data_IF_844045533905
#
_entry.id   IF_844045533905
#
_cell.length_a   1.000
_cell.length_b   1.000
_cell.length_c   1.000
_cell.angle_alpha   90.00
_cell.angle_beta   90.00
_cell.angle_gamma   90.00
#
_symmetry.space_group_name_H-M   'P 1'
#
loop_
_entity.id
_entity.type
_entity.pdbx_description
1 polymer ?
#
# COMPACT_ATOMS: atom_id res chain seq x y z
N UNK A 1 -23.92 -8.13 81.70
CA UNK A 1 -23.80 -9.18 81.32
C UNK A 1 -23.40 -9.14 79.72
N UNK A 2 -22.50 -8.58 78.77
CA UNK A 2 -22.47 -8.06 77.94
C UNK A 2 -22.52 -9.40 76.54
N UNK A 3 -23.23 -9.25 75.59
CA UNK A 3 -22.74 -10.36 74.81
C UNK A 3 -22.59 -9.80 73.49
N UNK A 4 -21.60 -9.94 72.81
CA UNK A 4 -20.86 -9.72 71.82
C UNK A 4 -21.38 -10.80 71.02
N UNK A 5 -22.28 -9.98 69.90
CA UNK A 5 -22.93 -10.96 68.03
C UNK A 5 -21.69 -10.54 67.56
N UNK A 6 -20.74 -11.48 66.91
CA UNK A 6 -19.85 -11.44 65.80
C UNK A 6 -20.47 -11.68 64.87
N UNK A 7 -20.26 -10.64 63.44
CA UNK A 7 -20.94 -11.13 62.42
C UNK A 7 -19.82 -11.95 61.54
N UNK A 8 -19.74 -13.31 60.74
CA UNK A 8 -19.13 -13.69 60.01
C UNK A 8 -19.47 -12.71 58.52
N UNK A 9 -18.54 -11.85 57.90
CA UNK A 9 -18.65 -11.59 56.63
C UNK A 9 -18.43 -12.88 55.89
N UNK A 10 -19.09 -13.40 54.85
CA UNK A 10 -18.83 -14.79 53.76
C UNK A 10 -17.96 -13.61 52.72
N UNK A 11 -16.60 -13.77 52.51
CA UNK A 11 -16.41 -12.76 50.94
C UNK A 11 -16.61 -14.16 50.25
N UNK A 12 -17.93 -13.92 49.58
CA UNK A 12 -17.64 -14.06 48.20
C UNK A 12 -16.63 -13.58 47.06
N UNK A 13 -15.49 -14.11 46.54
CA UNK A 13 -14.70 -14.10 45.51
C UNK A 13 -14.95 -14.75 44.30
N UNK A 14 -15.44 -13.57 43.37
CA UNK A 14 -15.49 -14.36 41.98
C UNK A 14 -14.18 -14.46 41.18
N UNK A 15 -14.55 -16.12 40.93
CA UNK A 15 -13.61 -16.52 39.94
C UNK A 15 -13.77 -15.56 39.28
N UNK A 16 -13.25 -14.94 38.37
CA UNK A 16 -12.67 -14.33 37.31
C UNK A 16 -12.33 -15.31 35.88
N UNK A 17 -13.08 -15.97 35.47
CA UNK A 17 -13.04 -16.78 34.35
C UNK A 17 -12.43 -15.74 33.82
N UNK A 18 -10.98 -15.45 33.29
CA UNK A 18 -10.59 -14.93 31.96
C UNK A 18 -11.19 -15.29 30.85
N UNK A 19 -11.86 -14.89 30.07
CA UNK A 19 -11.74 -15.46 28.97
C UNK A 19 -10.47 -14.93 27.95
N UNK A 20 -9.40 -15.16 27.80
CA UNK A 20 -8.54 -14.63 26.87
C UNK A 20 -8.91 -15.04 25.37
N UNK A 21 -9.82 -13.84 24.69
CA UNK A 21 -10.38 -14.01 23.73
C UNK A 21 -9.25 -13.72 22.69
N UNK A 22 -8.40 -15.13 22.42
CA UNK A 22 -7.82 -15.17 21.14
C UNK A 22 -8.99 -15.05 20.01
N UNK A 23 -8.90 -13.68 19.56
CA UNK A 23 -9.63 -13.83 18.04
C UNK A 23 -8.31 -13.75 17.15
N UNK A 24 -8.05 -15.13 16.50
CA UNK A 24 -7.91 -15.70 15.21
C UNK A 24 -8.79 -14.76 14.56
N UNK A 25 -8.19 -14.16 13.52
CA UNK A 25 -9.02 -12.99 12.61
C UNK A 25 -9.41 -14.00 11.76
N UNK A 26 -10.32 -14.15 11.38
CA UNK A 26 -11.07 -15.04 10.58
C UNK A 26 -10.85 -14.78 9.03
N UNK A 27 -10.10 -15.62 8.21
CA UNK A 27 -9.82 -15.08 7.00
C UNK A 27 -10.54 -15.88 5.85
N UNK A 28 -10.71 -15.37 4.60
CA UNK A 28 -11.61 -15.88 3.52
C UNK A 28 -10.40 -17.27 3.43
N UNK A 29 -11.10 -17.97 3.10
CA UNK A 29 -10.45 -19.40 2.18
C UNK A 29 -11.22 -19.90 0.58
N UNK A 30 -12.36 -18.95 0.79
CA UNK A 30 -13.16 -19.67 -0.45
C UNK A 30 -12.57 -18.96 -1.58
N UNK A 31 -12.13 -19.88 -2.44
CA UNK A 31 -11.42 -18.83 -4.11
C UNK A 31 -11.96 -18.55 -4.92
N UNK A 32 -12.59 -17.12 -5.45
CA UNK A 32 -13.58 -16.73 -6.93
C UNK A 32 -13.32 -17.82 -7.61
N UNK A 33 -14.20 -17.91 -8.58
CA UNK A 33 -14.27 -18.73 -9.76
C UNK A 33 -13.16 -18.10 -11.01
N UNK A 34 -12.35 -17.82 -10.67
CA UNK A 34 -10.98 -17.21 -11.99
C UNK A 34 -9.69 -18.23 -11.79
N UNK A 35 -9.85 -18.31 -13.44
CA UNK A 35 -8.55 -19.25 -13.53
C UNK A 35 -7.13 -18.51 -12.92
N UNK A 36 -6.01 -19.52 -12.24
CA UNK A 36 -4.83 -18.93 -11.67
C UNK A 36 -4.06 -19.37 -12.94
N UNK A 37 -3.32 -18.14 -13.97
CA UNK A 37 -2.52 -18.43 -14.98
C UNK A 37 -0.85 -18.30 -14.13
N UNK A 38 -0.51 -18.21 -13.14
CA UNK A 38 0.66 -17.39 -12.69
C UNK A 38 0.93 -18.31 -11.43
N UNK A 39 2.47 -18.49 -11.92
CA UNK A 39 3.21 -19.22 -11.13
C UNK A 39 3.59 -18.12 -9.61
N UNK A 40 3.97 -18.93 -8.53
CA UNK A 40 4.86 -17.91 -7.64
C UNK A 40 5.94 -18.00 -7.81
N UNK A 41 7.23 -17.32 -7.55
CA UNK A 41 8.60 -17.42 -7.43
C UNK A 41 8.73 -16.78 -6.10
N UNK A 42 9.54 -17.38 -4.86
CA UNK A 42 9.76 -16.83 -3.46
C UNK A 42 11.52 -16.78 -3.58
N UNK A 43 11.61 -15.88 -2.55
CA UNK A 43 13.25 -15.91 -2.53
C UNK A 43 14.05 -15.20 -3.46
N UNK A 44 13.34 -14.49 -4.14
CA UNK A 44 14.01 -14.19 -5.28
C UNK A 44 14.97 -12.70 -4.91
N UNK A 45 15.40 -12.39 -3.66
CA UNK A 45 16.51 -11.32 -3.64
C UNK A 45 16.67 -11.60 -2.61
N UNK A 46 18.04 -11.34 -2.44
CA UNK A 46 18.79 -11.54 -1.17
C UNK A 46 19.64 -10.34 -0.12
N UNK A 47 19.63 -10.19 0.58
CA UNK A 47 20.63 -9.23 1.66
C UNK A 47 21.40 -9.48 2.42
N UNK A 48 22.13 -8.79 2.65
CA UNK A 48 23.93 -8.83 3.18
C UNK A 48 23.76 -9.68 4.71
N UNK A 49 24.66 -10.51 5.27
CA UNK A 49 24.34 -11.65 6.13
C UNK A 49 24.44 -10.05 7.60
N UNK A 50 23.36 -10.06 8.25
CA UNK A 50 22.82 -9.35 9.82
C UNK A 50 21.68 -8.16 8.82
N UNK A 51 21.91 -8.08 7.63
CA UNK A 51 20.31 -7.36 7.26
C UNK A 51 19.41 -7.85 7.44
N UNK A 52 18.14 -7.41 7.85
CA UNK A 52 17.05 -8.13 7.71
C UNK A 52 15.97 -7.01 6.92
N UNK A 53 15.03 -8.08 6.08
CA UNK A 53 13.60 -7.27 5.18
C UNK A 53 12.74 -6.29 5.88
N UNK A 54 12.40 -5.52 5.77
CA UNK A 54 11.45 -4.79 6.89
C UNK A 54 9.83 -5.24 5.89
N UNK A 55 8.46 -4.39 6.17
CA UNK A 55 8.07 -4.52 5.47
C UNK A 55 7.83 -3.85 4.16
N UNK A 56 7.82 -4.34 3.27
CA UNK A 56 7.65 -4.19 2.00
C UNK A 56 6.22 -4.01 1.72
N UNK A 57 6.11 -2.74 1.16
CA UNK A 57 4.91 -1.75 0.76
C UNK A 57 4.95 -1.59 -0.35
N UNK A 58 6.03 -1.12 -1.29
CA UNK A 58 6.54 -0.48 -2.47
C UNK A 58 7.38 -1.41 -3.07
N UNK A 59 7.21 -1.72 -4.63
CA UNK A 59 8.60 -2.33 -4.92
C UNK A 59 7.91 -1.29 -6.60
N UNK A 60 9.19 -1.47 -7.31
CA UNK A 60 8.87 -1.10 -8.90
C UNK A 60 10.26 -1.61 -9.53
N UNK A 61 10.15 -1.99 -10.63
CA UNK A 61 11.12 -2.42 -11.81
C UNK A 61 11.87 -1.36 -12.51
N UNK A 62 13.16 -0.77 -12.82
CA UNK A 62 13.52 0.07 -13.78
C UNK A 62 13.72 -0.66 -14.91
N UNK A 63 14.09 0.27 -16.19
CA UNK A 63 14.06 -0.28 -17.29
C UNK A 63 15.04 -1.68 -18.00
N UNK A 64 16.27 -1.71 -16.78
CA UNK A 64 17.19 -2.48 -16.78
C UNK A 64 16.94 -4.40 -16.27
N UNK A 65 15.23 -3.87 -15.46
CA UNK A 65 15.20 -5.20 -14.78
C UNK A 65 15.47 -5.25 -13.60
N UNK A 66 16.15 -4.05 -12.49
CA UNK A 66 16.43 -4.27 -11.37
C UNK A 66 15.26 -3.72 -10.37
N UNK A 67 15.20 -4.41 -9.48
CA UNK A 67 14.34 -4.36 -8.53
C UNK A 67 14.43 -3.19 -7.50
N UNK A 68 13.34 -2.69 -7.34
CA UNK A 68 13.59 -1.42 -6.54
C UNK A 68 12.73 -1.56 -5.37
N UNK A 69 12.94 -1.86 -4.12
CA UNK A 69 12.07 -2.04 -3.25
C UNK A 69 12.08 -0.73 -2.18
N UNK A 70 10.89 -0.01 -1.33
CA UNK A 70 11.18 0.82 -0.79
C UNK A 70 10.16 0.07 0.99
N UNK A 71 11.35 -0.33 1.68
CA UNK A 71 10.72 -0.86 2.83
C UNK A 71 10.96 -0.23 4.32
N UNK A 72 10.37 -0.65 5.22
CA UNK A 72 10.08 -0.11 6.70
C UNK A 72 10.77 -0.44 7.70
N UNK A 73 12.67 0.18 7.01
CA UNK A 73 14.11 0.13 8.12
C UNK A 73 13.91 -1.40 8.44
N UNK A 74 14.14 -2.35 7.86
CA UNK A 74 13.84 -3.72 8.56
C UNK A 74 12.61 -4.43 10.06
N UNK A 75 11.76 -3.41 9.94
CA UNK A 75 10.47 -4.09 10.75
C UNK A 75 9.37 -3.41 10.17
N UNK A 76 8.58 -2.90 10.95
CA UNK A 76 7.07 -2.62 10.35
C UNK A 76 6.84 -1.38 11.18
N UNK A 77 5.54 -1.14 11.98
CA UNK A 77 5.52 0.36 12.42
C UNK A 77 6.29 0.63 13.75
N UNK A 78 6.37 1.97 12.96
CA UNK A 78 7.39 2.89 13.60
C UNK A 78 9.02 2.45 13.58
N UNK A 79 9.63 1.21 12.62
CA UNK A 79 10.51 0.87 12.67
C UNK A 79 11.69 2.39 12.51
N UNK A 80 11.28 2.97 11.21
CA UNK A 80 12.38 4.09 10.71
C UNK A 80 11.78 5.38 11.64
N UNK A 81 11.60 5.58 12.31
CA UNK A 81 11.27 7.23 13.33
C UNK A 81 12.74 7.50 13.54
N UNK A 82 13.32 6.37 14.33
CA UNK A 82 14.58 6.47 14.99
C UNK A 82 16.32 5.62 14.03
N UNK A 83 15.81 5.33 13.11
CA UNK A 83 16.38 4.24 11.89
C UNK A 83 17.28 4.73 11.21
N UNK A 84 18.73 4.51 11.44
CA UNK A 84 19.67 4.86 10.23
C UNK A 84 20.08 4.05 9.15
N UNK A 85 18.71 2.82 9.13
CA UNK A 85 18.86 1.66 8.36
C UNK A 85 18.44 2.09 6.51
N UNK A 86 19.11 2.23 5.81
CA UNK A 86 18.64 2.36 4.47
C UNK A 86 17.19 1.58 3.77
N UNK A 87 16.47 2.45 3.88
CA UNK A 87 14.97 1.49 3.47
C UNK A 87 14.56 1.63 1.93
N UNK A 88 15.26 2.16 0.98
CA UNK A 88 15.18 2.26 -0.46
C UNK A 88 16.52 1.60 -1.05
N UNK A 89 16.27 -0.02 -1.32
CA UNK A 89 16.97 -0.70 -2.16
C UNK A 89 17.14 -0.90 -3.36
N UNK A 90 18.27 -1.39 -4.27
CA UNK A 90 18.04 -1.67 -5.15
C UNK A 90 18.29 -2.83 -5.45
N UNK A 91 18.18 -4.27 -5.73
CA UNK A 91 18.92 -5.35 -6.26
C UNK A 91 18.76 -5.77 -7.83
N UNK A 92 19.62 -6.49 -8.29
CA UNK A 92 20.22 -6.70 -9.94
C UNK A 92 19.13 -7.45 -10.11
N UNK A 93 18.75 -7.92 -11.76
CA UNK A 93 17.38 -8.45 -11.87
C UNK A 93 17.21 -10.29 -11.49
N UNK A 94 19.24 -10.39 -11.41
CA UNK A 94 19.56 -11.70 -10.24
C UNK A 94 18.85 -11.63 -9.02
N UNK A 95 18.58 -10.51 -8.55
CA UNK A 95 18.27 -10.28 -6.58
C UNK A 95 19.51 -10.23 -5.85
N UNK A 96 20.25 -9.85 -6.27
CA UNK A 96 21.87 -9.20 -5.59
C UNK A 96 21.63 -7.88 -5.46
N UNK A 97 21.57 -7.87 -3.80
CA UNK A 97 21.88 -5.83 -3.42
C UNK A 97 22.90 -5.27 -4.34
N UNK A 98 22.91 -4.44 -5.30
CA UNK A 98 23.42 -3.58 -5.45
C UNK A 98 24.15 -2.10 -4.75
N UNK A 99 22.76 -1.65 -4.14
CA UNK A 99 23.05 -0.64 -3.21
C UNK A 99 21.83 -0.42 -2.20
N UNK A 100 21.93 0.77 -1.33
CA UNK A 100 21.25 1.22 -0.67
C UNK A 100 21.32 2.50 -0.45
N UNK A 101 20.39 3.33 0.33
CA UNK A 101 20.42 4.60 0.64
C UNK A 101 19.25 5.07 1.13
N UNK A 102 19.38 6.37 1.89
CA UNK A 102 17.68 6.40 2.82
C UNK A 102 17.73 6.26 4.33
N UNK A 103 18.70 6.11 5.05
CA UNK A 103 18.53 6.17 6.86
C UNK A 103 18.55 7.26 7.18
N UNK A 104 17.95 7.08 7.86
CA UNK A 104 17.40 8.48 8.95
C UNK A 104 16.13 9.03 8.30
N UNK A 105 15.91 9.36 6.82
CA UNK A 105 15.33 10.06 5.99
C UNK A 105 13.89 10.33 6.01
N UNK A 106 13.22 8.91 6.36
CA UNK A 106 11.76 8.90 6.61
C UNK A 106 11.40 8.57 7.11
N UNK A 107 9.67 8.03 8.05
CA UNK A 107 8.79 8.30 9.11
C UNK A 107 8.23 6.90 8.85
N UNK A 108 7.15 6.66 7.83
CA UNK A 108 6.82 5.65 7.19
C UNK A 108 6.91 5.46 5.66
N UNK A 109 8.11 4.86 5.09
CA UNK A 109 8.22 4.20 3.65
C UNK A 109 6.72 3.77 3.46
N UNK A 110 5.70 4.53 2.47
CA UNK A 110 4.84 4.13 1.49
C UNK A 110 4.94 3.53 -0.10
N UNK A 111 5.00 4.42 -0.97
CA UNK A 111 5.15 3.98 -2.10
C UNK A 111 6.66 4.05 -2.52
N UNK A 112 6.92 3.58 -4.12
CA UNK A 112 7.75 3.54 -4.79
C UNK A 112 7.04 3.58 -6.37
N UNK A 113 7.98 4.49 -7.21
CA UNK A 113 7.36 4.14 -8.47
C UNK A 113 8.95 4.85 -9.09
N UNK A 114 8.56 4.04 -10.19
CA UNK A 114 10.24 4.53 -11.06
C UNK A 114 9.58 5.01 -12.84
N UNK A 115 10.03 6.25 -12.83
CA UNK A 115 9.77 6.90 -14.43
C UNK A 115 10.30 6.22 -15.91
N UNK A 116 10.01 6.98 -16.74
CA UNK A 116 10.62 6.74 -17.96
C UNK A 116 12.23 6.93 -17.91
N UNK A 117 12.48 7.88 -17.09
CA UNK A 117 14.03 8.10 -17.08
C UNK A 117 14.87 7.66 -16.29
N UNK A 118 14.27 6.06 -15.30
CA UNK A 118 14.64 5.06 -14.46
C UNK A 118 14.85 6.62 -13.08
N UNK A 119 13.82 7.26 -12.78
CA UNK A 119 14.19 8.10 -11.45
C UNK A 119 13.11 7.40 -10.60
N UNK A 120 13.61 7.50 -9.54
CA UNK A 120 12.68 7.01 -8.30
C UNK A 120 11.65 8.15 -7.84
N UNK A 121 10.35 8.30 -7.57
CA UNK A 121 9.70 8.70 -7.23
C UNK A 121 8.92 8.00 -5.60
N UNK A 122 9.90 8.59 -4.42
CA UNK A 122 9.60 8.02 -3.39
C UNK A 122 8.39 8.42 -2.33
N UNK A 123 7.44 8.18 -2.06
CA UNK A 123 6.57 8.54 -1.09
C UNK A 123 6.48 8.00 0.50
N UNK A 124 6.77 9.00 1.51
CA UNK A 124 6.43 9.41 3.06
C UNK A 124 5.16 9.47 3.31
N UNK A 125 4.49 8.75 3.89
CA UNK A 125 3.29 8.77 4.62
C UNK A 125 3.37 9.10 5.77
N UNK A 126 4.28 8.97 6.47
CA UNK A 126 4.52 9.26 8.38
C UNK A 126 4.78 10.63 8.13
N UNK A 127 4.60 10.79 9.47
CA UNK A 127 4.50 12.41 9.85
C UNK A 127 5.16 12.82 11.05
N UNK A 128 6.41 12.93 11.46
CA UNK A 128 7.19 13.74 12.46
C UNK A 128 6.85 14.99 12.30
N UNK A 129 6.10 15.66 13.31
CA UNK A 129 5.54 17.43 13.26
C UNK A 129 6.35 18.26 13.02
N UNK A 130 6.66 18.70 12.11
CA UNK A 130 7.70 20.37 11.87
C UNK A 130 9.03 19.68 12.25
N UNK A 131 9.13 18.38 11.78
CA UNK A 131 10.27 17.40 11.80
C UNK A 131 10.86 16.89 10.15
N UNK A 132 10.05 15.87 10.04
CA UNK A 132 10.25 14.91 8.49
C UNK A 132 8.67 14.24 8.49
N UNK A 133 8.60 13.82 6.96
CA UNK A 133 7.39 12.82 6.54
C UNK A 133 6.54 14.01 6.03
N UNK A 134 5.68 13.32 5.48
CA UNK A 134 4.69 13.64 4.71
C UNK A 134 4.78 14.10 3.22
N UNK A 135 5.91 13.54 2.50
CA UNK A 135 6.76 14.26 1.56
C UNK A 135 6.79 13.30 0.79
N UNK A 136 7.15 14.08 -0.67
CA UNK A 136 7.19 12.94 -1.85
C UNK A 136 8.31 13.57 -2.70
N UNK A 137 9.56 12.89 -2.83
CA UNK A 137 10.91 12.86 -3.06
C UNK A 137 10.92 12.27 -4.83
N UNK A 138 11.87 13.00 -5.67
CA UNK A 138 12.13 12.05 -6.70
C UNK A 138 13.55 12.02 -6.59
N UNK A 139 14.35 11.12 -6.74
CA UNK A 139 15.63 10.30 -6.88
C UNK A 139 16.14 10.13 -8.61
N UNK A 140 17.48 10.31 -8.18
CA UNK A 140 18.04 9.56 -9.59
C UNK A 140 18.37 8.43 -9.00
N UNK A 141 18.87 6.88 -9.66
CA UNK A 141 19.45 5.75 -9.73
C UNK A 141 20.55 5.66 -8.90
N UNK A 142 21.38 7.12 -8.74
CA UNK A 142 22.19 6.82 -7.50
C UNK A 142 22.03 7.47 -6.33
N UNK A 143 20.56 7.85 -5.77
CA UNK A 143 20.49 8.23 -4.93
C UNK A 143 20.32 9.81 -4.52
N UNK A 144 21.06 10.55 -5.91
CA UNK A 144 21.12 12.24 -5.53
C UNK A 144 19.82 12.42 -5.79
N UNK A 145 18.45 13.65 -5.09
CA UNK A 145 17.91 14.14 -4.85
C UNK A 145 17.77 15.13 -6.04
N UNK A 146 16.70 14.75 -6.43
CA UNK A 146 15.78 15.58 -7.79
C UNK A 146 15.08 16.61 -7.72
N UNK A 147 13.70 16.13 -6.76
CA UNK A 147 12.47 17.29 -6.34
C UNK A 147 12.04 16.53 -5.19
N UNK A 148 11.93 17.71 -4.46
CA UNK A 148 11.46 17.72 -2.97
C UNK A 148 9.72 17.86 -3.08
N UNK A 149 8.77 17.12 -2.33
CA UNK A 149 7.15 17.80 -2.88
C UNK A 149 6.89 17.85 -1.42
N UNK A 150 5.91 18.92 -0.87
CA UNK A 150 5.16 19.01 0.47
C UNK A 150 6.56 19.83 1.44
N UNK A 151 6.31 20.07 2.40
CA UNK A 151 7.00 20.31 3.69
C UNK A 151 7.17 19.12 4.71
N UNK A 152 8.51 19.46 5.21
CA UNK A 152 9.12 18.38 6.45
C UNK A 152 8.28 18.44 7.34
N UNK A 153 7.10 17.26 7.71
CA UNK A 153 6.21 17.08 8.79
C UNK A 153 5.40 18.19 8.89
N UNK A 154 4.75 18.91 7.82
CA UNK A 154 3.81 19.98 7.48
C UNK A 154 2.37 19.03 6.87
N UNK A 155 0.78 19.08 7.77
CA UNK A 155 0.34 18.39 7.01
C UNK A 155 -1.00 19.58 6.55
N UNK A 156 -1.68 19.63 5.43
CA UNK A 156 -2.32 20.52 5.27
C UNK A 156 -2.67 20.05 3.44
N UNK A 157 -4.09 20.66 3.09
CA UNK A 157 -5.22 20.49 2.17
C UNK A 157 -4.72 21.53 0.86
N UNK A 158 -3.81 22.41 1.05
CA UNK A 158 -3.52 23.88 0.18
C UNK A 158 -2.60 22.91 -1.32
N UNK A 159 -2.57 24.28 -1.95
CA UNK A 159 -1.44 23.88 -3.06
C UNK A 159 -0.20 23.71 -2.54
N UNK A 160 0.33 22.40 -3.36
CA UNK A 160 1.73 21.64 -2.85
C UNK A 160 1.66 21.34 -1.20
N UNK A 161 0.55 21.19 -0.66
CA UNK A 161 0.25 20.55 0.79
C UNK A 161 -0.49 18.90 0.85
N UNK A 162 0.02 18.08 1.52
CA UNK A 162 -0.43 16.85 1.49
C UNK A 162 -0.49 16.52 2.84
N UNK A 163 -1.59 15.66 2.86
CA UNK A 163 -1.76 14.89 4.66
C UNK A 163 -1.62 13.73 4.37
N UNK A 164 -0.29 12.84 5.12
CA UNK A 164 0.08 11.40 4.71
C UNK A 164 -0.63 10.97 3.01
N UNK A 165 0.35 11.55 2.24
CA UNK A 165 0.11 10.86 0.76
C UNK A 165 0.87 9.07 1.17
N UNK A 166 0.34 8.09 0.08
CA UNK A 166 0.22 6.90 -0.41
C UNK A 166 0.79 6.18 -1.35
N UNK A 167 -0.29 6.64 -2.28
CA UNK A 167 0.48 6.39 -3.78
C UNK A 167 0.85 7.79 -4.93
N UNK A 168 1.42 7.39 -5.56
CA UNK A 168 1.11 8.10 -7.25
C UNK A 168 1.15 7.35 -8.21
N UNK A 169 0.52 8.14 -9.53
CA UNK A 169 0.87 7.71 -10.79
C UNK A 169 1.27 8.30 -11.89
N UNK A 170 1.98 8.27 -13.20
CA UNK A 170 2.58 9.39 -13.76
C UNK A 170 1.41 9.25 -14.90
N UNK A 171 0.99 10.21 -15.41
CA UNK A 171 -0.30 9.98 -16.88
C UNK A 171 0.96 9.94 -17.44
N UNK A 172 -0.17 10.05 -19.26
CA UNK A 172 0.89 9.85 -20.28
C UNK A 172 1.25 11.11 -20.41
N UNK A 173 1.12 12.23 -19.93
CA UNK A 173 1.60 13.41 -20.09
C UNK A 173 2.75 13.97 -19.64
N UNK A 174 2.82 13.08 -18.37
CA UNK A 174 4.22 13.34 -17.42
C UNK A 174 3.51 14.17 -16.01
N UNK A 175 1.92 14.40 -16.54
CA UNK A 175 1.46 14.56 -15.49
C UNK A 175 1.71 13.79 -14.10
N UNK A 176 1.62 14.04 -12.77
CA UNK A 176 1.58 13.35 -11.85
C UNK A 176 0.18 13.67 -10.87
N UNK A 177 -0.22 12.36 -10.37
CA UNK A 177 -1.44 12.05 -9.56
C UNK A 177 -1.21 11.35 -8.32
N UNK A 178 -1.73 11.78 -7.15
CA UNK A 178 -1.47 11.59 -5.72
C UNK A 178 -2.55 11.11 -5.17
N UNK A 179 -2.28 9.92 -4.15
CA UNK A 179 -3.01 9.65 -3.58
C UNK A 179 -3.06 10.44 -2.11
N UNK A 180 -4.16 11.51 -1.66
CA UNK A 180 -3.64 12.15 -0.34
C UNK A 180 -4.61 11.78 0.85
N UNK A 181 -4.21 10.90 1.47
CA UNK A 181 -4.82 10.83 2.50
C UNK A 181 -4.79 9.64 3.08
N UNK A 182 -4.44 8.46 4.03
CA UNK A 182 -3.96 7.45 4.18
C UNK A 182 -3.89 7.08 5.66
N UNK A 183 -3.26 7.92 6.78
CA UNK A 183 -2.96 7.04 7.99
C UNK A 183 -4.14 7.26 9.43
N UNK A 184 -4.45 8.38 9.33
CA UNK A 184 -5.23 9.39 9.93
C UNK A 184 -6.96 9.26 9.84
N UNK A 185 -7.69 9.15 10.31
CA UNK A 185 -8.99 8.91 10.05
C UNK A 185 -9.36 10.62 9.75
N UNK A 186 -8.83 11.54 9.91
CA UNK A 186 -8.60 12.82 9.93
C UNK A 186 -8.02 13.41 8.78
N UNK A 187 -7.04 12.66 8.27
CA UNK A 187 -6.41 13.15 7.01
C UNK A 187 -6.96 13.31 6.01
N UNK A 188 -6.28 14.47 5.08
CA UNK A 188 -7.05 14.42 3.68
C UNK A 188 -8.07 13.28 2.65
N UNK A 189 -8.90 13.28 2.18
CA UNK A 189 -9.45 11.92 1.13
C UNK A 189 -9.59 12.70 -0.16
N UNK A 190 -8.52 12.82 -0.38
CA UNK A 190 -8.59 14.07 -2.60
C UNK A 190 -7.29 13.10 -3.13
N UNK A 191 -7.79 12.99 -4.65
CA UNK A 191 -6.81 12.75 -5.07
C UNK A 191 -6.53 14.48 -5.76
N UNK A 192 -4.84 14.12 -5.82
CA UNK A 192 -4.34 15.64 -6.35
C UNK A 192 -3.70 15.37 -7.65
N UNK A 193 -3.46 16.38 -8.14
CA UNK A 193 -3.07 16.27 -10.30
C UNK A 193 -2.17 17.40 -9.56
N UNK A 194 -0.74 17.67 -9.93
CA UNK A 194 0.08 18.22 -10.80
C UNK A 194 0.82 17.96 -11.98
N UNK A 195 1.55 19.17 -12.10
CA UNK A 195 2.50 19.15 -13.77
C UNK A 195 3.82 18.18 -13.38
N UNK A 196 4.52 17.56 -14.54
CA UNK A 196 5.66 16.86 -14.32
C UNK A 196 6.43 17.42 -13.18
N UNK A 197 7.00 18.61 -13.15
CA UNK A 197 7.69 19.56 -12.74
C UNK A 197 7.10 19.86 -11.08
N UNK A 198 6.25 19.14 -10.59
CA UNK A 198 5.53 19.36 -9.21
C UNK A 198 4.83 20.23 -8.72
N UNK A 199 4.12 21.19 -9.77
CA UNK A 199 3.48 22.27 -9.39
C UNK A 199 1.94 21.61 -9.34
N UNK A 200 0.84 22.01 -8.35
CA UNK A 200 -0.19 21.92 -8.25
C UNK A 200 -1.07 22.39 -8.73
N UNK A 201 -2.40 21.34 -9.28
CA UNK A 201 -3.23 22.25 -10.24
C UNK A 201 -4.39 21.87 -10.22
N UNK A 202 -4.91 21.15 -9.41
CA UNK A 202 -6.27 20.86 -8.93
C UNK A 202 -6.18 19.44 -7.97
N UNK A 203 -7.16 19.24 -7.52
CA UNK A 203 -7.40 18.02 -6.37
C UNK A 203 -9.36 17.91 -6.62
N UNK A 204 -9.42 16.61 -6.58
CA UNK A 204 -10.26 15.70 -6.49
C UNK A 204 -11.38 15.11 -4.88
N UNK A 205 -12.17 14.81 -4.71
CA UNK A 205 -12.95 14.18 -3.73
C UNK A 205 -12.74 14.94 -2.46
N UNK A 206 -13.28 14.08 -1.61
CA UNK A 206 -13.66 14.18 -0.18
C UNK A 206 -13.75 13.35 0.44
N UNK A 207 -14.05 13.19 1.88
CA UNK A 207 -14.14 12.19 2.97
C UNK A 207 -15.46 11.54 2.96
N UNK A 208 -16.00 10.41 2.95
CA UNK A 208 -16.90 9.80 2.50
C UNK A 208 -16.91 8.27 1.76
N UNK A 209 -18.70 7.89 1.65
CA UNK A 209 -18.94 6.89 0.88
C UNK A 209 -19.23 6.68 -0.18
N UNK A 210 -19.72 7.78 -0.55
CA UNK A 210 -20.25 8.48 -1.71
C UNK A 210 -19.76 8.36 -3.18
N UNK A 211 -20.30 8.89 -4.42
CA UNK A 211 -19.54 8.74 -5.73
C UNK A 211 -18.36 9.94 -5.26
N UNK A 212 -17.38 9.55 -6.13
CA UNK A 212 -15.98 10.96 -6.18
C UNK A 212 -16.10 10.78 -4.29
N UNK A 213 -16.36 10.30 -3.24
CA UNK A 213 -16.04 10.69 -1.93
C UNK A 213 -14.63 9.34 -1.51
N UNK A 214 -13.85 9.70 -0.87
CA UNK A 214 -13.11 8.25 -0.58
C UNK A 214 -12.87 8.03 1.09
N UNK A 215 -12.61 7.06 1.33
CA UNK A 215 -12.46 6.33 2.89
C UNK A 215 -11.16 5.68 3.05
N UNK A 216 -9.78 6.17 3.13
CA UNK A 216 -8.36 5.70 3.23
C UNK A 216 -8.29 5.29 1.89
N UNK A 217 -8.09 6.50 0.89
CA UNK A 217 -7.78 6.18 -0.33
C UNK A 217 -6.04 5.37 -0.70
N UNK A 218 -5.78 4.41 -1.33
CA UNK A 218 -4.40 3.82 -0.98
C UNK A 218 -3.54 3.44 -2.32
N UNK A 219 -4.06 3.50 -3.24
CA UNK A 219 -3.56 2.85 -4.92
C UNK A 219 -4.20 3.99 -6.07
N UNK A 220 -3.22 3.79 -7.16
CA UNK A 220 -3.35 4.64 -8.15
C UNK A 220 -2.52 3.91 -9.06
N UNK A 221 -3.45 4.26 -10.47
CA UNK A 221 -2.93 3.52 -11.75
C UNK A 221 -3.64 4.68 -12.73
N UNK A 222 -3.05 5.02 -13.93
CA UNK A 222 -3.61 6.04 -14.73
C UNK A 222 -2.89 4.93 -16.31
N UNK A 223 -4.02 4.81 -17.08
CA UNK A 223 -4.39 4.21 -18.76
C UNK A 223 -3.77 5.64 -19.40
N UNK A 224 -3.05 4.62 -20.47
CA UNK A 224 -2.91 4.98 -21.91
C UNK A 224 -3.73 6.81 -22.32
N UNK A 225 -5.02 6.91 -21.78
CA UNK A 225 -6.20 7.17 -22.02
C UNK A 225 -6.06 8.83 -20.69
N UNK A 226 -5.34 8.42 -19.77
CA UNK A 226 -5.17 9.58 -18.56
C UNK A 226 -6.26 9.31 -18.10
N UNK A 227 -7.00 8.17 -17.89
CA UNK A 227 -8.13 7.92 -17.43
C UNK A 227 -7.73 7.14 -15.46
N UNK A 228 -8.22 7.58 -14.60
CA UNK A 228 -7.36 7.05 -13.43
C UNK A 228 -8.21 5.73 -12.34
N UNK A 229 -7.78 5.09 -12.03
CA UNK A 229 -8.55 3.91 -10.91
C UNK A 229 -7.72 4.29 -9.90
N UNK A 230 -8.36 4.26 -9.11
CA UNK A 230 -7.92 4.36 -7.79
C UNK A 230 -9.02 3.46 -6.35
N UNK A 231 -7.84 2.96 -5.76
CA UNK A 231 -8.24 2.04 -5.02
C UNK A 231 -8.79 2.90 -3.78
N UNK A 232 -10.11 2.79 -3.30
CA UNK A 232 -10.56 3.58 -2.34
C UNK A 232 -11.02 1.83 -1.10
N UNK A 233 -9.37 1.90 -0.98
CA UNK A 233 -9.54 0.81 0.29
C UNK A 233 -10.38 0.27 1.25
N UNK A 234 -10.42 1.60 1.77
CA UNK A 234 -11.55 1.65 2.97
C UNK A 234 -12.86 1.20 2.99
N UNK A 235 -13.72 1.90 2.00
CA UNK A 235 -14.60 1.89 0.97
C UNK A 235 -15.04 0.43 0.19
N UNK A 236 -13.80 -0.81 0.50
CA UNK A 236 -13.42 -2.09 -0.75
C UNK A 236 -13.82 -1.75 -1.98
N UNK A 237 -13.76 -1.00 -2.50
CA UNK A 237 -13.87 -0.74 -4.23
C UNK A 237 -13.09 0.22 -5.12
N UNK A 238 -12.75 -0.04 -6.35
CA UNK A 238 -12.53 1.01 -6.94
C UNK A 238 -13.12 1.77 -7.69
N UNK A 239 -12.45 3.57 -7.86
CA UNK A 239 -13.25 4.85 -8.79
C UNK A 239 -12.30 4.62 -9.96
N UNK A 240 -13.43 4.57 -10.99
CA UNK A 240 -12.51 5.37 -12.49
C UNK A 240 -12.97 6.53 -12.49
N UNK A 241 -11.69 7.58 -12.64
CA UNK A 241 -12.25 8.62 -12.72
C UNK A 241 -11.58 9.17 -14.52
N UNK A 242 -12.15 10.28 -15.05
CA UNK A 242 -11.51 10.76 -16.37
C UNK A 242 -10.36 11.57 -16.06
N UNK A 243 -9.99 12.00 -16.73
CA UNK A 243 -8.35 12.96 -17.08
C UNK A 243 -8.67 14.23 -15.95
N UNK A 244 -9.59 14.47 -16.48
CA UNK A 244 -10.32 15.92 -15.37
C UNK A 244 -11.17 15.66 -14.25
N UNK A 245 -11.25 14.04 -13.50
CA UNK A 245 -11.22 14.25 -12.28
C UNK A 245 -12.79 13.80 -12.33
N UNK A 246 -13.81 13.58 -13.26
CA UNK A 246 -14.82 13.17 -13.51
C UNK A 246 -15.17 11.61 -13.21
N UNK A 247 -15.73 11.09 -12.24
CA UNK A 247 -15.99 10.05 -11.88
C UNK A 247 -17.38 9.14 -13.36
N UNK A 248 -16.65 8.16 -13.59
CA UNK A 248 -16.68 7.10 -14.79
C UNK A 248 -17.39 5.92 -14.61
N UNK A 249 -16.92 5.14 -13.37
CA UNK A 249 -17.38 4.33 -12.72
C UNK A 249 -17.00 3.61 -11.66
N UNK A 250 -17.74 2.84 -10.39
CA UNK A 250 -17.34 2.27 -9.10
C UNK A 250 -17.47 0.82 -9.44
N UNK A 251 -16.29 -0.11 -8.84
CA UNK A 251 -16.44 -1.49 -8.71
C UNK A 251 -16.49 -1.89 -7.19
N UNK A 252 -17.17 -3.08 -7.22
CA UNK A 252 -16.93 -3.76 -5.52
C UNK A 252 -16.30 -4.86 -5.94
N UNK A 253 -16.16 -5.34 -7.32
CA UNK A 253 -15.86 -6.69 -7.61
C UNK A 253 -14.28 -6.99 -7.24
N UNK A 254 -13.59 -6.02 -7.09
CA UNK A 254 -11.34 -6.30 -7.30
C UNK A 254 -11.08 -6.05 -5.85
N UNK A 255 -12.05 -6.96 -4.88
CA UNK A 255 -11.87 -7.03 -3.62
C UNK A 255 -11.40 -5.44 -2.92
N UNK A 256 -10.47 -5.66 -1.86
CA UNK A 256 -9.93 -4.18 -0.71
C UNK A 256 -8.78 -3.97 -1.64
N UNK A 257 -8.77 -2.81 -2.49
CA UNK A 257 -7.27 -2.86 -3.41
C UNK A 257 -6.36 -2.33 -2.61
N UNK A 258 -4.79 -2.61 -2.22
CA UNK A 258 -3.83 -2.29 -1.75
C UNK A 258 -3.27 -1.45 -2.96
N UNK A 259 -2.71 -1.82 -3.65
CA UNK A 259 -1.79 -2.03 -4.86
C UNK A 259 -2.41 -1.77 -6.00
N UNK A 260 -2.45 -0.93 -6.98
CA UNK A 260 -3.02 -1.10 -8.86
C UNK A 260 -1.74 -0.76 -9.38
N UNK A 261 -1.45 -1.55 -10.69
CA UNK A 261 -0.71 -0.73 -11.98
C UNK A 261 -1.72 -1.32 -13.15
N UNK A 262 -1.13 -0.72 -14.31
CA UNK A 262 -1.86 -1.19 -15.94
C UNK A 262 -0.40 -1.25 -16.33
N UNK A 263 -0.49 -2.28 -17.34
CA UNK A 263 0.26 -2.55 -18.13
C UNK A 263 -0.38 -3.10 -19.84
N UNK A 264 -0.50 -2.10 -20.85
CA UNK A 264 -1.40 -1.62 -21.74
C UNK A 264 -2.83 -1.95 -20.90
N UNK A 265 -3.74 -3.18 -22.05
CA UNK A 265 -5.22 -2.58 -21.66
C UNK A 265 -5.30 -3.66 -20.03
N UNK A 266 -4.25 -3.99 -19.49
CA UNK A 266 -4.53 -4.91 -18.49
C UNK A 266 -4.21 -4.34 -17.24
N UNK A 267 -5.34 -4.23 -16.04
CA UNK A 267 -5.33 -4.13 -14.76
C UNK A 267 -5.07 -5.27 -13.64
N UNK A 268 -3.64 -4.73 -13.00
CA UNK A 268 -4.02 -5.46 -11.75
C UNK A 268 -3.93 -4.77 -10.76
N UNK A 269 -4.69 -5.91 -9.55
CA UNK A 269 -5.35 -4.86 -7.91
C UNK A 269 -4.96 -5.70 -7.12
N UNK A 270 -3.79 -5.34 -5.97
CA UNK A 270 -4.27 -6.54 -5.09
C UNK A 270 -4.95 -5.95 -3.92
N UNK A 271 -5.51 -6.96 -3.27
CA UNK A 271 -6.21 -7.22 -2.09
C UNK A 271 -5.65 -8.23 -1.06
N UNK A 272 -4.64 -7.42 -0.08
CA UNK A 272 -3.75 -7.64 0.78
C UNK A 272 -4.48 -7.70 2.41
N UNK A 273 -6.08 -6.91 2.52
CA UNK A 273 -6.51 -6.75 3.88
C UNK A 273 -8.08 -7.37 4.30
N UNK A 274 -8.29 -7.90 2.92
CA UNK A 274 -9.76 -8.50 3.34
C UNK A 274 -9.93 -9.56 4.63
N UNK A 275 -10.70 -9.15 5.53
CA UNK A 275 -11.34 -9.94 6.03
C UNK A 275 -12.85 -10.30 6.70
N UNK A 276 -12.84 -11.53 7.13
CA UNK A 276 -14.68 -11.86 7.16
C UNK A 276 -15.26 -11.76 9.03
N UNK A 277 -14.21 -10.90 9.39
CA UNK A 277 -14.93 -11.02 11.07
C UNK A 277 -15.23 -9.13 10.87
N UNK A 278 -17.12 -9.52 11.35
CA UNK A 278 -17.87 -8.24 11.69
C UNK A 278 -17.18 -7.24 12.44
N UNK A 279 -16.79 -6.20 12.15
CA UNK A 279 -16.40 -5.20 12.73
C UNK A 279 -14.93 -4.82 12.79
N UNK A 280 -14.45 -5.92 12.39
CA UNK A 280 -12.82 -5.81 12.11
C UNK A 280 -12.82 -4.61 10.89
N UNK A 281 -11.32 -4.19 11.14
CA UNK A 281 -10.67 -3.60 9.77
C UNK A 281 -10.67 -4.49 9.10
N UNK A 282 -10.74 -3.87 7.44
CA UNK A 282 -10.83 -4.54 6.65
C UNK A 282 -11.95 -5.72 6.43
N UNK A 283 -12.95 -5.52 7.02
CA UNK A 283 -14.36 -5.93 7.11
C UNK A 283 -14.58 -6.09 5.49
N UNK A 284 -14.51 -7.50 4.65
CA UNK A 284 -14.99 -7.55 3.44
C UNK A 284 -15.46 -9.35 3.24
N UNK A 285 -16.52 -9.31 3.85
CA UNK A 285 -16.97 -11.13 3.50
C UNK A 285 -16.86 -11.03 2.14
N UNK A 286 -16.46 -12.63 2.51
CA UNK A 286 -16.51 -13.39 0.77
C UNK A 286 -15.66 -13.10 -0.19
N UNK A 287 -14.63 -12.35 0.42
CA UNK A 287 -13.03 -11.95 -0.55
C UNK A 287 -12.05 -12.58 -0.12
N UNK A 288 -11.56 -12.86 -1.00
CA UNK A 288 -9.94 -13.78 -0.81
C UNK A 288 -8.62 -12.59 -0.97
N UNK A 289 -8.09 -12.75 -0.25
CA UNK A 289 -6.53 -11.45 -0.26
C UNK A 289 -6.16 -12.34 -1.84
N UNK A 290 -5.32 -11.49 -2.67
CA UNK A 290 -4.51 -12.22 -3.56
C UNK A 290 -3.94 -11.28 -4.74
N UNK A 291 -4.17 -11.21 -5.79
CA UNK A 291 -4.08 -10.13 -7.38
C UNK A 291 -5.15 -10.69 -8.14
N UNK A 292 -5.97 -9.44 -8.28
CA UNK A 292 -6.52 -9.47 -9.24
C UNK A 292 -5.81 -8.98 -10.76
N UNK A 293 -6.59 -10.25 -11.72
CA UNK A 293 -6.03 -9.15 -13.24
C UNK A 293 -7.23 -9.26 -13.86
N UNK A 294 -7.87 -8.19 -14.62
CA UNK A 294 -8.11 -7.86 -15.91
C UNK A 294 -8.31 -7.35 -16.86
N UNK A 295 -9.24 -6.77 -17.67
CA UNK A 295 -8.92 -5.42 -18.49
C UNK A 295 -9.42 -4.09 -17.87
N UNK A 296 -9.18 -3.13 -18.55
CA UNK A 296 -9.60 -1.62 -17.97
C UNK A 296 -10.83 -1.68 -18.30
N UNK A 297 -12.03 -2.00 -18.52
CA UNK A 297 -13.32 -2.11 -18.63
C UNK A 297 -13.85 -2.96 -17.03
N UNK A 298 -12.82 -3.16 -16.34
CA UNK A 298 -13.32 -3.79 -14.87
C UNK A 298 -13.83 -5.47 -15.14
N UNK A 299 -13.55 -6.22 -16.00
CA UNK A 299 -13.70 -7.57 -16.09
C UNK A 299 -12.38 -8.44 -15.64
N UNK A 300 -12.56 -9.53 -14.83
CA UNK A 300 -11.74 -9.61 -14.09
C UNK A 300 -11.31 -11.14 -14.53
N UNK A 301 -10.04 -11.53 -14.99
CA UNK A 301 -9.46 -12.77 -16.46
C UNK A 301 -8.85 -13.86 -15.91
N UNK A 302 -7.96 -13.13 -14.37
CA UNK A 302 -7.10 -13.84 -13.73
C UNK A 302 -7.69 -13.58 -12.08
N UNK A 303 -7.49 -14.87 -11.21
CA UNK A 303 -7.02 -14.50 -9.80
C UNK A 303 -5.85 -15.36 -9.28
N UNK A 304 -5.07 -14.79 -8.57
CA UNK A 304 -3.82 -15.12 -7.93
C UNK A 304 -3.91 -14.60 -6.58
N UNK A 305 -4.44 -16.22 -5.78
CA UNK A 305 -4.47 -16.00 -4.68
C UNK A 305 -3.67 -15.96 -3.62
N UNK A 306 -3.81 -15.53 -2.47
CA UNK A 306 -2.51 -15.53 -1.39
C UNK A 306 -2.87 -16.78 -1.25
N UNK A 307 -1.53 -17.47 -0.70
CA UNK A 307 -1.77 -19.06 -0.45
C UNK A 307 -1.74 -19.71 1.25
N UNK A 308 -1.80 -18.44 1.78
CA UNK A 308 -1.99 -18.53 3.33
C UNK A 308 -2.29 -17.26 4.37
N UNK A 309 -3.77 -16.51 3.62
CA UNK A 309 -4.10 -15.31 3.93
C UNK A 309 -4.34 -15.61 5.98
N UNK A 310 -3.17 -14.67 6.28
CA UNK A 310 -3.31 -14.07 8.01
C UNK A 310 -2.99 -13.22 8.33
N UNK A 311 -3.11 -12.99 9.70
CA UNK A 311 -2.88 -11.62 10.39
C UNK A 311 -3.66 -10.30 9.59
N UNK A 312 -3.10 -9.22 9.88
CA UNK A 312 -3.56 -7.90 9.87
C UNK A 312 -3.31 -7.88 8.12
N UNK A 313 -2.09 -7.77 7.44
CA UNK A 313 -2.14 -7.90 5.48
C UNK A 313 -1.17 -9.03 5.75
N UNK A 314 -1.34 -9.57 4.85
CA UNK A 314 -0.63 -10.70 4.11
C UNK A 314 -0.57 -10.97 2.50
N UNK A 315 0.27 -11.27 1.35
CA UNK A 315 0.37 -11.63 0.50
C UNK A 315 0.95 -9.51 0.09
N UNK A 316 1.16 -9.15 -0.94
CA UNK A 316 1.72 -8.11 -1.59
C UNK A 316 1.06 -6.97 -1.21
N UNK A 317 1.00 -5.80 -0.84
CA UNK A 317 0.41 -4.47 -0.60
C UNK A 317 1.40 -3.94 -1.58
N UNK A 318 2.44 -3.58 -2.17
CA UNK A 318 2.83 -2.95 -3.45
C UNK A 318 3.23 -3.77 -4.53
N UNK A 319 2.56 -3.49 -5.40
CA UNK A 319 3.35 -4.56 -6.83
C UNK A 319 3.54 -3.92 -8.06
N UNK A 320 4.36 -4.39 -8.43
CA UNK A 320 4.68 -3.73 -9.76
C UNK A 320 4.33 -4.75 -11.38
N UNK A 321 4.25 -4.48 -12.49
CA UNK A 321 4.30 -5.00 -13.51
C UNK A 321 5.49 -4.65 -14.75
N UNK A 322 6.37 -5.65 -14.82
CA UNK A 322 7.05 -5.32 -15.81
C UNK A 322 6.54 -5.21 -17.26
N UNK A 323 7.39 -4.82 -18.42
CA UNK A 323 7.35 -5.09 -19.63
C UNK A 323 6.91 -6.55 -19.84
N UNK A 324 7.72 -7.47 -19.52
CA UNK A 324 6.97 -8.86 -20.09
C UNK A 324 5.88 -9.16 -18.88
N UNK A 325 5.43 -8.78 -18.32
CA UNK A 325 4.39 -8.98 -17.66
C UNK A 325 4.02 -9.74 -16.27
N UNK A 326 5.44 -9.76 -16.18
CA UNK A 326 5.69 -10.66 -14.81
C UNK A 326 5.51 -9.62 -13.88
N UNK A 327 4.73 -9.89 -12.57
CA UNK A 327 4.39 -9.26 -11.83
C UNK A 327 5.53 -9.26 -10.27
N UNK A 328 6.05 -7.72 -10.21
CA UNK A 328 6.80 -8.25 -8.79
C UNK A 328 5.92 -7.54 -6.94
N UNK A 329 5.93 -8.34 -6.36
CA UNK A 329 4.99 -7.87 -5.15
C UNK A 329 6.19 -7.69 -3.79
N UNK A 330 5.86 -6.65 -3.26
CA UNK A 330 6.70 -6.62 -1.90
C UNK A 330 5.71 -6.80 -0.50
N UNK A 331 5.53 -8.12 0.36
CA UNK A 331 5.29 -8.58 1.10
C UNK A 331 4.96 -7.73 2.58
N UNK A 332 3.82 -6.84 3.15
CA UNK A 332 4.11 -6.02 4.39
C UNK A 332 4.16 -7.23 5.23
N UNK A 333 3.30 -8.26 5.59
CA UNK A 333 3.30 -9.16 6.80
C UNK A 333 4.47 -10.24 6.61
N UNK A 334 4.52 -11.10 5.28
CA UNK A 334 5.92 -12.03 5.67
C UNK A 334 7.04 -11.29 4.94
N UNK A 335 7.10 -10.28 4.88
CA UNK A 335 8.47 -9.42 4.66
C UNK A 335 9.32 -10.06 3.79
N UNK A 336 8.75 -9.95 2.30
CA UNK A 336 9.79 -11.14 1.30
C UNK A 336 9.15 -9.98 0.07
N UNK A 337 10.01 -10.21 -0.97
CA UNK A 337 9.93 -9.91 -2.40
C UNK A 337 9.19 -11.34 -3.27
N UNK A 338 8.07 -11.21 -3.49
CA UNK A 338 7.48 -11.94 -4.58
C UNK A 338 7.71 -11.64 -6.25
N UNK A 339 7.50 -12.83 -6.88
CA UNK A 339 7.37 -13.02 -8.28
C UNK A 339 6.23 -13.61 -8.97
N UNK A 340 5.65 -13.44 -9.70
CA UNK A 340 4.79 -14.05 -10.72
C UNK A 340 4.74 -13.91 -11.74
N UNK A 341 5.04 -14.72 -12.45
CA UNK A 341 5.35 -15.36 -13.89
C UNK A 341 3.42 -16.04 -14.38
N UNK A 342 3.65 -15.43 -15.52
CA UNK A 342 2.77 -16.61 -16.42
C UNK A 342 2.81 -17.65 -16.37
N UNK A 343 2.22 -18.47 -16.69
CA UNK A 343 2.47 -19.70 -17.18
C UNK A 343 2.02 -19.41 -18.68
N UNK A 344 2.51 -20.58 -19.54
CA UNK A 344 2.87 -21.04 -21.46
C UNK A 344 1.38 -21.47 -21.56
#
# INVERSE_FOLDING_TARGET
MTFKTTAILTILVPLSLTFSNNSFSQQNTLRPDYPNRYSIIRDVVTLPAGRQMGSGNAIDVDSQGNIWVFERCGGNQGACLESDVDPVLKFSPDGELLFSFGGGMFVWPHGIIVDDDDNLWIIDAGVVDGEKGNQIFKFNQQGELLIELGEPGIRGDGAGQFDEPSDLSIGPDGSIYIVDGHISPASNRRIVHMTAEGEFIEAWGEQGYGPLQFEGPHAIAVDAQGRMYVGDRTNNRLQVLSPEGKLLAIWTHWGRPSGIRILGDTLYAVDSESRQAEGEYGFNPGWHRGIYVGTLDGTITDFIPDPSPSGGTSFPEGIAVDDNGVIWGASVGDQEVLKFVRND
#
